data_IF_615627995520
#
_entry.id   IF_615627995520
#
_cell.length_a   1.000
_cell.length_b   1.000
_cell.length_c   1.000
_cell.angle_alpha   90.00
_cell.angle_beta   90.00
_cell.angle_gamma   90.00
#
_symmetry.space_group_name_H-M   'P 1'
#
loop_
_entity.id
_entity.type
_entity.pdbx_description
1 polymer ?
#
# COMPACT_ATOMS: atom_id res chain seq x y z
N UNK A 1 48.24 40.42 12.86
CA UNK A 1 47.17 41.46 12.68
C UNK A 1 45.90 41.18 13.71
N UNK A 2 45.81 41.56 14.82
CA UNK A 2 44.71 41.40 15.30
C UNK A 2 43.32 42.38 14.72
N UNK A 3 42.14 41.92 14.38
CA UNK A 3 40.96 42.68 14.70
C UNK A 3 39.83 42.05 15.12
N UNK A 4 39.10 42.08 16.30
CA UNK A 4 37.91 41.47 17.01
C UNK A 4 36.68 42.15 16.83
N UNK A 5 35.93 41.59 16.51
CA UNK A 5 34.34 42.52 16.68
C UNK A 5 33.84 41.08 17.00
N UNK A 6 32.94 41.68 18.72
CA UNK A 6 31.80 40.51 19.62
C UNK A 6 30.88 41.36 19.77
N UNK A 7 29.79 40.91 19.35
CA UNK A 7 28.23 41.11 20.12
C UNK A 7 27.21 41.16 19.06
N UNK A 8 25.89 40.60 19.96
CA UNK A 8 25.11 39.92 20.72
C UNK A 8 23.78 39.43 20.25
N UNK A 9 23.54 38.65 20.08
CA UNK A 9 22.25 38.30 19.85
C UNK A 9 21.20 37.42 21.21
N UNK A 10 20.39 38.78 21.57
CA UNK A 10 19.60 37.97 23.02
C UNK A 10 18.43 36.84 22.92
N UNK A 11 18.04 36.33 23.71
CA UNK A 11 16.73 35.14 23.63
C UNK A 11 15.85 35.99 23.89
N UNK A 12 14.75 35.40 23.64
CA UNK A 12 13.56 35.94 24.14
C UNK A 12 12.75 34.42 24.31
N UNK A 13 12.31 34.45 25.14
CA UNK A 13 11.64 32.48 25.42
C UNK A 13 10.51 33.96 26.35
N UNK A 14 9.43 33.30 25.87
CA UNK A 14 8.01 33.70 25.99
C UNK A 14 7.67 32.12 26.56
N UNK A 15 6.72 32.61 28.04
CA UNK A 15 6.09 31.86 29.10
C UNK A 15 4.63 31.99 28.83
N UNK A 16 3.96 30.99 28.75
CA UNK A 16 2.49 30.84 29.27
C UNK A 16 2.00 29.46 28.83
N UNK A 17 1.30 28.57 30.02
CA UNK A 17 0.89 29.05 31.47
C UNK A 17 0.10 27.51 31.81
N UNK A 18 0.21 27.81 33.28
CA UNK A 18 -0.73 27.46 34.54
C UNK A 18 -1.51 26.02 34.47
N UNK A 19 -1.92 24.96 35.54
CA UNK A 19 -2.16 25.35 36.85
C UNK A 19 -2.17 24.48 37.33
N UNK A 20 -1.75 23.64 38.08
CA UNK A 20 -1.98 22.09 39.11
C UNK A 20 -1.62 21.96 40.45
N UNK A 21 -2.83 21.97 41.01
CA UNK A 21 -3.48 21.84 42.66
C UNK A 21 -5.28 21.87 42.53
N UNK A 22 -5.62 21.49 43.28
CA UNK A 22 -5.74 20.80 44.39
C UNK A 22 -6.52 19.55 44.71
N UNK A 23 -6.02 18.59 45.84
CA UNK A 23 -7.00 17.45 45.94
C UNK A 23 -7.40 18.03 47.73
N UNK A 24 -8.34 18.03 47.90
CA UNK A 24 -8.83 17.76 48.87
C UNK A 24 -10.52 17.33 49.42
N UNK A 25 -10.35 16.05 49.64
CA UNK A 25 -11.79 15.34 50.56
C UNK A 25 -11.36 15.61 52.39
N UNK A 26 -12.92 15.88 52.81
CA UNK A 26 -13.85 15.11 52.60
C UNK A 26 -15.81 15.34 53.55
N UNK A 27 -15.95 13.75 53.06
CA UNK A 27 -17.52 13.57 54.13
C UNK A 27 -18.21 14.24 54.48
N UNK A 28 -19.34 14.15 54.71
CA UNK A 28 -20.62 13.66 55.56
C UNK A 28 -21.54 12.81 54.94
N UNK A 29 -22.39 12.00 55.75
CA UNK A 29 -23.40 11.20 55.44
C UNK A 29 -25.08 11.66 55.35
N UNK A 30 -25.86 10.96 55.21
CA UNK A 30 -27.09 10.93 55.89
C UNK A 30 -28.30 10.39 54.80
N UNK A 31 -28.96 9.10 55.45
CA UNK A 31 -29.98 8.28 54.02
C UNK A 31 -30.84 8.68 54.33
N UNK A 32 -32.44 8.14 53.39
CA UNK A 32 -33.30 7.11 53.90
C UNK A 32 -33.65 6.25 53.16
N UNK A 33 -34.48 4.72 53.72
CA UNK A 33 -35.57 4.03 52.99
C UNK A 33 -35.42 2.90 52.11
N UNK A 34 -35.92 1.61 52.28
CA UNK A 34 -36.48 0.84 51.09
C UNK A 34 -37.97 0.30 51.74
N UNK A 35 -38.22 0.10 50.96
CA UNK A 35 -39.43 -0.90 50.44
C UNK A 35 -40.97 -0.70 49.99
N UNK A 36 -41.72 -1.28 49.96
CA UNK A 36 -41.76 -2.44 49.01
C UNK A 36 -42.86 -2.24 47.93
N UNK A 37 -42.83 -2.80 46.50
CA UNK A 37 -44.01 -3.48 45.52
C UNK A 37 -43.93 -4.70 44.96
N UNK A 38 -45.27 -4.93 45.40
CA UNK A 38 -45.54 -6.47 45.33
C UNK A 38 -45.86 -7.21 43.91
N UNK A 39 -45.98 -8.27 43.93
CA UNK A 39 -46.37 -9.24 42.88
C UNK A 39 -47.95 -9.49 43.28
N UNK A 40 -48.71 -9.49 42.04
CA UNK A 40 -49.37 -10.97 41.98
C UNK A 40 -50.21 -10.86 40.58
N UNK A 41 -49.59 -12.12 39.83
CA UNK A 41 -50.44 -12.73 39.22
C UNK A 41 -50.70 -12.56 38.00
N UNK A 42 -50.78 -14.15 36.83
CA UNK A 42 -51.16 -14.01 35.65
C UNK A 42 -52.57 -14.01 35.32
N UNK A 43 -52.83 -13.94 34.07
CA UNK A 43 -53.95 -14.53 33.04
C UNK A 43 -53.73 -14.39 31.77
N UNK A 44 -53.52 -15.02 30.58
CA UNK A 44 -53.91 -15.91 29.60
C UNK A 44 -54.56 -14.52 28.69
N UNK A 45 -54.49 -14.30 27.60
CA UNK A 45 -53.73 -14.93 26.04
C UNK A 45 -53.11 -14.06 25.03
N UNK A 46 -53.23 -14.61 24.12
CA UNK A 46 -52.60 -16.31 23.13
C UNK A 46 -52.09 -16.05 21.96
N UNK A 47 -51.41 -17.31 21.94
CA UNK A 47 -50.86 -17.84 20.30
C UNK A 47 -49.54 -17.16 19.60
N UNK A 48 -48.62 -17.85 19.68
CA UNK A 48 -47.33 -17.17 19.27
C UNK A 48 -47.21 -18.39 17.50
N UNK A 49 -47.02 -17.28 16.47
CA UNK A 49 -47.08 -17.31 15.54
C UNK A 49 -45.71 -18.02 15.05
N UNK A 50 -45.41 -19.06 14.60
CA UNK A 50 -43.87 -20.18 14.74
C UNK A 50 -43.36 -19.02 13.54
N UNK A 51 -41.69 -18.73 13.45
CA UNK A 51 -41.39 -18.09 12.17
C UNK A 51 -41.25 -19.27 11.51
N UNK A 52 -41.42 -18.59 10.16
CA UNK A 52 -41.45 -19.56 8.78
C UNK A 52 -39.90 -20.16 8.96
N UNK A 53 -39.88 -21.44 8.76
CA UNK A 53 -37.98 -21.86 8.45
C UNK A 53 -38.25 -21.67 6.80
N UNK A 54 -37.12 -21.22 6.99
CA UNK A 54 -36.31 -20.56 5.53
C UNK A 54 -35.95 -22.15 4.77
N UNK A 55 -36.89 -22.34 3.75
CA UNK A 55 -36.10 -23.53 2.66
C UNK A 55 -34.36 -23.38 2.61
N UNK A 56 -34.08 -24.82 2.42
CA UNK A 56 -32.70 -24.79 1.88
C UNK A 56 -32.37 -24.27 0.92
N UNK A 57 -31.69 -23.31 0.67
CA UNK A 57 -31.56 -22.38 -0.94
C UNK A 57 -30.81 -23.65 -1.43
N UNK A 58 -30.91 -23.29 -2.75
CA UNK A 58 -30.39 -24.77 -3.70
C UNK A 58 -28.98 -23.92 -3.88
N UNK A 59 -28.35 -25.10 -4.00
CA UNK A 59 -26.45 -24.84 -3.95
C UNK A 59 -26.34 -24.38 -5.00
N UNK A 60 -25.76 -22.77 -5.09
CA UNK A 60 -25.17 -21.95 -5.86
C UNK A 60 -25.98 -20.76 -6.34
N UNK A 61 -27.35 -20.44 -5.59
CA UNK A 61 -27.85 -19.43 -5.24
C UNK A 61 -27.31 -18.27 -4.99
N UNK A 62 -27.50 -16.78 -5.36
CA UNK A 62 -26.60 -15.88 -4.71
C UNK A 62 -27.24 -15.19 -3.36
N UNK A 63 -26.74 -14.96 -2.44
CA UNK A 63 -27.21 -14.72 -0.96
C UNK A 63 -28.44 -13.42 -1.16
N UNK A 64 -29.60 -13.61 -0.56
CA UNK A 64 -30.58 -13.03 -0.94
C UNK A 64 -30.68 -12.05 0.56
N UNK A 65 -30.37 -12.65 1.68
CA UNK A 65 -30.73 -11.91 2.73
C UNK A 65 -28.85 -11.74 3.63
N UNK A 66 -29.17 -10.69 4.50
CA UNK A 66 -27.88 -10.19 5.76
C UNK A 66 -27.25 -11.96 5.82
N UNK A 67 -28.12 -12.63 6.43
CA UNK A 67 -27.86 -14.05 7.07
C UNK A 67 -27.34 -14.91 5.86
N UNK A 68 -27.90 -15.02 5.17
CA UNK A 68 -27.49 -15.81 4.04
C UNK A 68 -25.67 -15.48 3.66
N UNK A 69 -25.62 -14.05 3.60
CA UNK A 69 -24.39 -13.40 2.79
C UNK A 69 -23.40 -13.79 4.26
N UNK A 70 -23.75 -13.76 5.19
CA UNK A 70 -23.00 -13.88 6.90
C UNK A 70 -22.36 -15.66 6.81
N UNK A 71 -23.49 -16.68 6.19
CA UNK A 71 -23.55 -18.11 6.13
C UNK A 71 -22.45 -17.89 5.11
N UNK A 72 -22.41 -17.29 4.13
CA UNK A 72 -21.62 -17.38 2.76
C UNK A 72 -20.12 -17.25 3.47
N UNK A 73 -19.84 -15.81 4.07
CA UNK A 73 -18.60 -15.34 4.16
C UNK A 73 -17.84 -16.59 5.34
N UNK A 74 -18.96 -17.27 6.58
CA UNK A 74 -17.94 -18.27 6.97
C UNK A 74 -17.83 -19.39 6.57
N UNK A 75 -18.09 -19.82 5.33
CA UNK A 75 -17.31 -20.50 5.16
C UNK A 75 -15.31 -20.65 4.53
N UNK A 76 -15.47 -19.26 4.76
CA UNK A 76 -14.08 -18.97 4.32
C UNK A 76 -13.60 -17.95 5.44
N UNK A 77 -14.10 -17.57 6.05
CA UNK A 77 -13.91 -16.85 7.71
C UNK A 77 -14.65 -16.23 8.44
N UNK A 78 -13.66 -15.98 9.76
CA UNK A 78 -14.87 -16.07 10.94
C UNK A 78 -15.61 -14.46 10.87
N UNK A 79 -16.71 -14.44 10.80
CA UNK A 79 -17.99 -13.83 10.76
C UNK A 79 -19.39 -14.03 11.69
N UNK A 80 -18.55 -14.04 12.88
CA UNK A 80 -19.58 -14.23 14.08
C UNK A 80 -20.43 -12.95 14.48
N UNK A 81 -21.67 -13.71 15.28
CA UNK A 81 -22.13 -11.80 16.05
C UNK A 81 -22.91 -11.17 14.87
N UNK A 82 -23.47 -11.34 13.87
CA UNK A 82 -24.04 -10.37 12.80
C UNK A 82 -24.91 -9.27 13.57
N UNK A 83 -24.97 -8.34 13.28
CA UNK A 83 -25.72 -7.01 14.12
C UNK A 83 -25.96 -6.12 12.88
N UNK A 84 -27.27 -5.37 13.50
CA UNK A 84 -27.31 -4.48 12.13
C UNK A 84 -28.00 -3.40 13.03
N UNK A 85 -27.28 -3.27 14.64
CA UNK A 85 -27.65 -2.12 15.14
C UNK A 85 -26.78 -0.54 15.33
N UNK A 86 -27.58 0.21 15.61
CA UNK A 86 -26.75 1.41 15.39
C UNK A 86 -25.86 1.28 16.71
N UNK A 87 -25.76 0.69 18.25
CA UNK A 87 -24.43 0.33 18.97
C UNK A 87 -23.57 -0.01 18.65
N UNK A 88 -23.31 -0.56 17.27
CA UNK A 88 -21.91 -1.14 16.58
C UNK A 88 -21.23 -0.45 16.98
N UNK A 89 -20.44 -0.41 17.24
CA UNK A 89 -18.47 0.67 17.30
C UNK A 89 -17.84 0.70 16.56
N UNK A 90 -18.44 0.19 15.71
CA UNK A 90 -17.73 0.40 14.23
C UNK A 90 -17.68 1.58 13.92
N UNK A 91 -16.93 2.23 13.37
CA UNK A 91 -16.45 3.56 12.86
C UNK A 91 -16.90 3.30 11.20
N UNK A 92 -17.92 3.93 10.66
CA UNK A 92 -18.96 3.21 9.23
C UNK A 92 -17.85 4.70 8.54
N UNK A 93 -17.69 5.13 9.07
CA UNK A 93 -17.01 6.28 7.95
C UNK A 93 -16.38 5.80 6.89
N UNK A 94 -16.69 6.07 6.21
CA UNK A 94 -15.81 5.42 4.54
C UNK A 94 -16.78 4.12 3.76
N UNK A 95 -17.65 4.11 4.69
CA UNK A 95 -18.71 2.86 4.12
C UNK A 95 -20.45 3.73 3.43
N UNK A 96 -20.76 2.70 2.20
CA UNK A 96 -21.65 3.67 1.85
C UNK A 96 -22.82 3.59 2.57
N UNK A 97 -23.72 4.35 2.97
CA UNK A 97 -24.39 4.29 3.87
C UNK A 97 -26.25 3.21 3.36
N UNK A 98 -26.94 2.82 4.18
CA UNK A 98 -27.96 2.53 4.04
C UNK A 98 -29.19 3.34 3.18
N UNK A 99 -29.88 2.87 2.05
CA UNK A 99 -30.35 3.74 0.58
C UNK A 99 -29.98 5.15 0.04
N UNK A 100 -27.99 4.43 0.18
CA UNK A 100 -27.37 5.16 -0.73
C UNK A 100 -26.69 3.99 -1.32
N UNK A 101 -26.14 4.41 -2.82
CA UNK A 101 -24.97 3.33 -3.93
C UNK A 101 -26.13 1.86 -3.92
N UNK A 102 -27.36 1.75 -3.85
CA UNK A 102 -28.37 1.02 -3.77
C UNK A 102 -27.84 -0.24 -3.02
N UNK A 103 -27.37 0.40 -1.51
CA UNK A 103 -27.40 -0.43 -0.29
C UNK A 103 -29.24 -0.52 0.19
N UNK A 104 -29.37 -1.89 0.26
CA UNK A 104 -30.71 -2.14 1.18
C UNK A 104 -29.98 -2.66 2.31
N UNK A 105 -29.74 -3.64 3.07
CA UNK A 105 -29.13 -3.60 4.08
C UNK A 105 -27.62 -3.61 4.45
N UNK A 106 -27.47 -3.31 5.88
CA UNK A 106 -26.25 -3.99 6.00
C UNK A 106 -25.89 -4.34 7.19
N UNK A 107 -25.04 -5.00 7.81
CA UNK A 107 -24.71 -5.86 8.93
C UNK A 107 -23.37 -5.84 9.16
N UNK A 108 -22.94 -6.20 10.44
CA UNK A 108 -21.54 -6.17 10.45
C UNK A 108 -21.19 -7.80 11.66
N UNK A 109 -20.43 -7.81 11.20
CA UNK A 109 -19.98 -9.22 12.08
C UNK A 109 -18.60 -9.57 12.40
N UNK A 110 -18.78 -9.87 13.85
CA UNK A 110 -16.96 -10.14 14.05
C UNK A 110 -16.30 -11.50 13.39
N UNK A 111 -15.15 -10.78 12.87
CA UNK A 111 -13.92 -11.65 12.63
C UNK A 111 -12.74 -11.74 13.96
N UNK A 112 -13.16 -12.76 14.57
CA UNK A 112 -12.86 -13.12 15.86
C UNK A 112 -11.16 -13.77 15.52
N UNK A 113 -11.20 -14.28 14.16
CA UNK A 113 -9.59 -14.49 13.66
C UNK A 113 -8.89 -13.71 13.81
N UNK A 114 -8.78 -12.35 13.06
CA UNK A 114 -8.12 -10.97 12.46
C UNK A 114 -8.57 -9.72 13.78
N UNK A 115 -9.53 -10.06 14.51
CA UNK A 115 -9.53 -9.29 15.44
C UNK A 115 -10.34 -7.97 14.99
N UNK A 116 -10.78 -7.50 14.26
CA UNK A 116 -11.76 -7.02 13.55
C UNK A 116 -13.00 -6.79 12.95
N UNK A 117 -13.63 -6.28 12.52
CA UNK A 117 -15.36 -6.43 12.28
C UNK A 117 -14.81 -6.14 10.85
N UNK A 118 -16.43 -7.51 9.85
CA UNK A 118 -16.37 -7.66 8.23
C UNK A 118 -17.50 -6.85 8.46
N UNK A 119 -17.86 -5.89 7.45
CA UNK A 119 -18.92 -5.15 7.09
C UNK A 119 -19.87 -5.87 6.06
N UNK A 120 -21.39 -6.48 5.74
CA UNK A 120 -21.93 -6.77 4.67
C UNK A 120 -23.09 -6.30 4.51
N UNK A 121 -22.85 -5.62 2.79
CA UNK A 121 -23.71 -4.73 2.78
C UNK A 121 -24.55 -5.15 1.68
N UNK A 122 -25.78 -5.29 1.46
CA UNK A 122 -26.88 -5.91 0.68
C UNK A 122 -27.57 -4.92 -0.35
N UNK A 123 -26.96 -5.29 -1.95
CA UNK A 123 -27.31 -4.73 -2.88
C UNK A 123 -28.46 -4.63 -3.78
N UNK A 124 -29.51 -4.11 -3.99
CA UNK A 124 -29.97 -4.16 -5.51
C UNK A 124 -29.96 -3.90 -6.29
N UNK A 125 -29.15 -3.10 -6.84
CA UNK A 125 -28.35 -2.61 -8.56
C UNK A 125 -26.76 -2.49 -8.09
N UNK A 126 -26.04 -3.75 -8.54
CA UNK A 126 -24.55 -3.78 -8.74
C UNK A 126 -24.04 -3.01 -9.56
N UNK A 127 -24.41 -2.60 -10.25
CA UNK A 127 -23.91 -1.71 -11.47
C UNK A 127 -23.86 -0.44 -11.12
N UNK A 128 -24.87 0.40 -11.07
CA UNK A 128 -25.55 1.29 -9.53
C UNK A 128 -24.80 1.67 -8.69
N UNK A 129 -24.37 0.61 -7.63
CA UNK A 129 -23.65 0.26 -6.37
C UNK A 129 -21.69 0.68 -7.15
N UNK A 130 -21.28 -0.09 -8.02
CA UNK A 130 -20.47 0.36 -8.80
C UNK A 130 -19.89 1.75 -8.93
N UNK A 131 -20.58 1.97 -9.76
CA UNK A 131 -20.25 3.78 -10.28
C UNK A 131 -20.67 4.42 -9.38
N UNK A 132 -21.09 4.43 -8.54
CA UNK A 132 -21.25 5.28 -7.09
C UNK A 132 -19.84 4.86 -6.31
N UNK A 133 -19.53 3.80 -6.27
CA UNK A 133 -17.97 3.36 -5.02
C UNK A 133 -16.90 3.95 -6.66
N UNK A 134 -16.93 3.81 -7.83
CA UNK A 134 -15.62 4.35 -8.66
C UNK A 134 -15.78 6.17 -8.47
N UNK A 135 -17.14 6.81 -8.48
CA UNK A 135 -17.63 8.35 -8.23
C UNK A 135 -16.43 8.40 -7.04
N UNK A 136 -16.80 7.82 -5.49
CA UNK A 136 -16.54 8.14 -4.28
C UNK A 136 -14.73 7.77 -4.57
N UNK A 137 -14.30 7.07 -5.80
CA UNK A 137 -12.66 7.03 -5.34
C UNK A 137 -12.27 8.11 -6.41
N UNK A 138 -12.52 8.27 -7.44
CA UNK A 138 -12.28 9.59 -8.28
C UNK A 138 -12.61 11.02 -6.94
N UNK A 139 -13.45 11.24 -6.91
CA UNK A 139 -13.39 12.15 -5.82
C UNK A 139 -12.30 12.61 -4.69
N UNK A 140 -11.62 11.15 -4.00
CA UNK A 140 -10.62 10.97 -3.40
C UNK A 140 -9.19 11.36 -4.12
N UNK A 141 -9.11 10.96 -5.43
CA UNK A 141 -7.96 11.28 -6.21
C UNK A 141 -7.57 12.64 -6.38
N UNK A 142 -9.39 13.54 -6.75
CA UNK A 142 -9.31 14.54 -6.57
C UNK A 142 -8.72 15.64 -5.37
N UNK A 143 -9.13 14.77 -4.74
CA UNK A 143 -8.80 15.20 -3.35
C UNK A 143 -7.20 15.23 -2.28
N UNK A 144 -6.92 14.60 -3.32
CA UNK A 144 -4.87 14.23 -3.49
C UNK A 144 -4.74 13.02 -2.39
N UNK A 145 -5.88 12.20 -1.93
CA UNK A 145 -5.73 10.51 -1.99
C UNK A 145 -4.90 9.42 -2.91
N UNK A 146 -4.26 9.71 -3.33
CA UNK A 146 -4.08 9.12 -4.75
C UNK A 146 -3.73 7.25 -4.16
N UNK A 147 -3.48 6.86 -3.21
CA UNK A 147 -3.94 5.78 -2.97
C UNK A 147 -5.47 5.28 -2.57
N UNK A 148 -6.74 5.96 -2.69
CA UNK A 148 -7.67 5.64 -2.37
C UNK A 148 -8.40 4.42 -3.23
N UNK A 149 -8.82 3.59 -2.87
CA UNK A 149 -9.60 2.44 -3.50
C UNK A 149 -8.49 0.95 -3.91
N UNK A 150 -6.97 1.61 -3.38
CA UNK A 150 -6.14 0.31 -3.64
C UNK A 150 -6.09 -0.57 -2.36
N UNK A 151 -6.15 -0.47 -1.36
CA UNK A 151 -5.69 -1.09 -0.34
C UNK A 151 -6.56 -1.43 1.30
N UNK A 152 -7.80 -1.02 0.86
CA UNK A 152 -9.46 -1.67 1.39
C UNK A 152 -9.79 -2.76 0.52
N UNK A 153 -10.03 -4.11 0.96
CA UNK A 153 -10.39 -4.99 0.50
C UNK A 153 -12.10 -4.82 0.43
N UNK A 154 -12.28 -4.55 -0.95
CA UNK A 154 -13.83 -4.24 -1.26
C UNK A 154 -14.95 -5.31 -2.01
N UNK A 155 -14.73 -6.25 -1.31
CA UNK A 155 -15.62 -7.21 -2.55
C UNK A 155 -16.07 -7.46 -2.45
N UNK A 156 -16.86 -7.53 -3.80
CA UNK A 156 -18.10 -7.47 -4.89
C UNK A 156 -18.49 -8.76 -4.91
N UNK A 157 -19.60 -9.76 -4.78
CA UNK A 157 -20.56 -10.33 -5.23
C UNK A 157 -21.10 -10.02 -6.22
N UNK A 158 -22.51 -10.86 -5.91
CA UNK A 158 -23.37 -10.65 -7.05
C UNK A 158 -24.82 -10.32 -6.44
N UNK A 159 -24.94 -10.05 -5.21
CA UNK A 159 -25.87 -9.51 -4.37
C UNK A 159 -25.16 -8.55 -3.20
N UNK A 160 -24.65 -8.91 -2.86
CA UNK A 160 -23.76 -8.12 -1.79
C UNK A 160 -22.29 -7.69 -2.26
N UNK A 161 -21.72 -7.14 -1.15
CA UNK A 161 -20.29 -6.75 -0.83
C UNK A 161 -19.72 -6.86 0.39
N UNK A 162 -18.99 -7.40 0.64
CA UNK A 162 -18.41 -7.85 1.80
C UNK A 162 -17.13 -6.80 1.89
N UNK A 163 -16.79 -6.08 2.84
CA UNK A 163 -15.56 -4.91 3.08
C UNK A 163 -14.85 -5.55 4.51
N UNK A 164 -13.55 -5.73 4.81
CA UNK A 164 -12.86 -5.79 4.94
C UNK A 164 -11.54 -5.11 5.63
N UNK A 165 -11.16 -4.54 6.91
CA UNK A 165 -10.18 -4.08 6.39
C UNK A 165 -9.09 -4.76 6.73
N UNK A 166 -8.57 -5.91 7.61
CA UNK A 166 -7.40 -6.94 7.75
C UNK A 166 -7.52 -7.49 6.14
N UNK A 167 -5.94 -8.00 6.06
CA UNK A 167 -5.57 -8.49 5.29
C UNK A 167 -5.80 -9.58 4.57
N UNK A 168 -5.06 -10.52 6.30
CA UNK A 168 -5.76 -12.24 6.15
C UNK A 168 -7.50 -12.35 5.51
N UNK A 169 -8.17 -11.48 6.17
CA UNK A 169 -9.88 -11.69 5.65
C UNK A 169 -10.06 -11.42 4.30
N UNK A 170 -9.43 -10.35 3.90
CA UNK A 170 -9.44 -10.01 2.20
C UNK A 170 -8.77 -11.83 1.63
N UNK A 171 -7.47 -11.79 1.87
CA UNK A 171 -7.26 -13.13 1.28
C UNK A 171 -7.90 -14.08 1.50
N UNK A 172 -8.68 -14.55 2.41
CA UNK A 172 -9.19 -15.29 3.30
C UNK A 172 -11.13 -15.10 1.78
N UNK A 173 -11.34 -14.37 1.50
CA UNK A 173 -12.33 -14.39 0.70
C UNK A 173 -12.77 -14.40 -0.71
N UNK A 174 -10.93 -13.80 -1.06
CA UNK A 174 -10.65 -14.04 -2.70
C UNK A 174 -10.73 -15.52 -2.91
N UNK A 175 -10.60 -16.66 -2.44
CA UNK A 175 -10.59 -17.89 -2.54
C UNK A 175 -12.37 -18.50 -2.99
N UNK A 176 -12.92 -17.40 -2.45
CA UNK A 176 -14.14 -17.32 -2.99
C UNK A 176 -14.74 -16.59 -4.34
N UNK A 177 -16.69 -17.08 -4.97
CA UNK A 177 -16.60 -15.96 -5.96
C UNK A 177 -16.72 -14.19 -5.82
N UNK A 178 -16.59 -14.08 -4.29
CA UNK A 178 -16.02 -12.79 -4.70
C UNK A 178 -14.67 -12.05 -5.22
N UNK A 179 -14.86 -10.71 -5.71
CA UNK A 179 -13.66 -10.23 -6.58
C UNK A 179 -13.37 -8.67 -5.77
N UNK A 180 -11.95 -8.39 -5.17
CA UNK A 180 -11.77 -7.00 -5.26
C UNK A 180 -12.14 -6.12 -6.16
N UNK A 181 -12.91 -5.19 -5.99
CA UNK A 181 -13.12 -4.16 -7.27
C UNK A 181 -12.68 -2.94 -6.74
N UNK A 182 -11.49 -2.56 -7.68
CA UNK A 182 -10.50 -1.53 -7.96
C UNK A 182 -11.01 -0.99 -8.86
N UNK A 183 -11.25 0.40 -8.51
CA UNK A 183 -11.49 1.87 -9.47
C UNK A 183 -10.28 2.91 -10.10
N UNK A 184 -9.42 2.58 -9.15
CA UNK A 184 -7.97 3.28 -8.85
C UNK A 184 -7.63 3.13 -10.70
N UNK A 185 -7.52 4.40 -11.37
CA UNK A 185 -6.56 4.15 -12.74
C UNK A 185 -5.63 3.66 -12.64
N UNK A 186 -4.25 4.22 -11.58
CA UNK A 186 -3.49 3.59 -12.14
C UNK A 186 -2.94 2.23 -11.35
N UNK A 187 -3.87 1.59 -11.13
CA UNK A 187 -3.87 0.28 -10.72
C UNK A 187 -3.49 -0.93 -12.04
N UNK A 188 -2.94 -1.75 -11.58
CA UNK A 188 -2.95 -2.75 -12.75
C UNK A 188 -3.06 -4.08 -12.03
N UNK A 189 -3.87 -4.82 -12.38
CA UNK A 189 -3.90 -6.23 -11.85
C UNK A 189 -2.31 -6.89 -12.10
N UNK A 190 -2.04 -7.15 -11.25
CA UNK A 190 -0.34 -8.62 -11.72
C UNK A 190 -0.97 -9.57 -12.10
N UNK A 191 -0.14 -10.09 -12.81
CA UNK A 191 0.19 -11.34 -13.67
C UNK A 191 -0.01 -12.22 -12.79
N UNK A 192 -0.85 -13.29 -13.36
CA UNK A 192 -0.88 -14.73 -12.41
C UNK A 192 -2.39 -14.51 -11.31
N UNK A 193 -3.32 -12.87 -11.67
CA UNK A 193 -4.23 -13.19 -10.90
C UNK A 193 -5.43 -13.13 -11.88
N UNK A 194 -6.67 -13.15 -11.12
CA UNK A 194 -7.94 -13.05 -12.32
C UNK A 194 -8.00 -11.32 -12.33
N UNK A 195 -8.55 -11.21 -13.37
CA UNK A 195 -9.29 -10.26 -14.00
C UNK A 195 -10.30 -10.13 -14.64
N UNK A 196 -11.67 -9.55 -14.43
CA UNK A 196 -12.59 -9.82 -14.57
C UNK A 196 -12.95 -8.09 -15.05
N UNK A 197 -14.13 -8.08 -16.24
CA UNK A 197 -14.30 -6.43 -16.20
C UNK A 197 -15.55 -6.29 -15.11
N UNK A 198 -15.45 -5.22 -14.17
CA UNK A 198 -16.39 -4.73 -14.01
C UNK A 198 -17.73 -4.19 -14.61
N UNK A 199 -19.18 -3.70 -13.60
CA UNK A 199 -20.07 -3.75 -14.47
C UNK A 199 -19.89 -1.70 -14.88
N UNK A 200 -19.35 -1.40 -14.46
CA UNK A 200 -18.92 -0.09 -14.72
C UNK A 200 -17.46 0.22 -15.91
N UNK A 201 -17.03 0.72 -16.72
CA UNK A 201 -15.76 1.01 -17.33
C UNK A 201 -14.84 1.89 -16.56
N UNK A 202 -13.87 1.48 -16.65
CA UNK A 202 -12.51 1.73 -15.91
C UNK A 202 -12.72 1.52 -13.88
N UNK A 203 -13.33 0.82 -13.92
CA UNK A 203 -13.23 -0.08 -12.75
C UNK A 203 -12.50 -1.91 -13.25
N UNK A 204 -12.01 -2.69 -12.41
CA UNK A 204 -11.45 -3.66 -12.63
C UNK A 204 -11.89 -4.61 -11.18
N UNK A 205 -12.71 -6.15 -11.43
CA UNK A 205 -13.07 -7.23 -10.60
C UNK A 205 -11.53 -7.85 -10.72
N UNK A 206 -11.15 -8.95 -9.09
CA UNK A 206 -9.79 -9.05 -9.33
C UNK A 206 -9.70 -10.20 -8.14
N UNK A 207 -8.99 -11.27 -7.80
CA UNK A 207 -9.09 -11.76 -6.69
C UNK A 207 -7.09 -11.58 -6.01
N UNK A 208 -6.75 -10.44 -7.28
CA UNK A 208 -5.34 -10.13 -6.02
C UNK A 208 -5.99 -8.84 -5.10
N UNK A 209 -5.11 -9.29 -3.44
CA UNK A 209 -5.98 -8.15 -2.50
C UNK A 209 -4.22 -7.77 -2.41
N UNK A 210 -4.59 -6.13 -2.56
CA UNK A 210 -3.41 -4.97 -2.71
C UNK A 210 -3.76 -4.95 -0.91
N UNK A 211 -2.48 -4.36 -0.41
CA UNK A 211 -2.69 -4.19 1.66
C UNK A 211 -1.04 -3.37 1.68
N UNK A 212 -1.39 -2.01 2.51
CA UNK A 212 -0.26 -1.86 2.78
C UNK A 212 0.41 -2.46 3.87
N UNK A 213 -0.12 -3.06 4.29
CA UNK A 213 1.26 -4.19 5.25
C UNK A 213 2.30 -5.04 4.74
N UNK A 214 2.10 -5.16 3.50
CA UNK A 214 2.77 -6.11 2.80
C UNK A 214 2.57 -7.21 2.53
N UNK A 215 1.37 -7.69 3.42
CA UNK A 215 0.75 -9.26 3.39
C UNK A 215 -0.05 -9.57 2.39
N UNK A 216 -0.27 -9.05 1.52
CA UNK A 216 -1.30 -9.13 0.44
C UNK A 216 -1.01 -10.08 -0.14
N UNK A 217 -1.69 -10.49 -1.73
CA UNK A 217 -1.52 -11.12 -2.66
C UNK A 217 0.00 -11.54 -2.92
N UNK A 218 0.87 -12.32 -3.10
CA UNK A 218 2.20 -12.25 -3.76
C UNK A 218 2.36 -11.94 -5.07
N UNK A 219 3.09 -11.02 -5.35
CA UNK A 219 3.29 -10.60 -6.95
C UNK A 219 4.56 -11.78 -7.21
N UNK A 220 4.65 -12.39 -8.43
CA UNK A 220 5.51 -12.65 -8.90
C UNK A 220 5.88 -12.18 -9.84
N UNK A 221 6.99 -11.43 -10.01
CA UNK A 221 8.16 -10.78 -11.31
C UNK A 221 9.21 -12.25 -11.89
N UNK A 222 9.87 -11.36 -13.28
CA UNK A 222 10.58 -12.22 -13.66
C UNK A 222 12.21 -11.97 -12.84
N UNK A 223 12.68 -13.04 -12.97
CA UNK A 223 13.59 -13.47 -11.97
C UNK A 223 15.12 -11.75 -12.45
N UNK A 224 16.01 -11.67 -11.47
CA UNK A 224 16.75 -10.76 -11.62
C UNK A 224 17.58 -10.67 -12.60
N UNK A 225 17.40 -9.62 -13.17
CA UNK A 225 18.22 -9.22 -14.34
C UNK A 225 20.24 -9.95 -14.70
N UNK A 226 20.20 -10.30 -15.35
CA UNK A 226 21.66 -11.06 -15.39
C UNK A 226 22.14 -10.42 -16.83
N UNK A 227 24.08 -10.23 -16.94
CA UNK A 227 24.41 -10.18 -18.11
C UNK A 227 25.96 -10.29 -17.94
N UNK A 228 26.30 -11.12 -19.03
CA UNK A 228 28.02 -11.50 -18.69
C UNK A 228 28.64 -9.93 -19.61
N UNK A 229 28.06 -9.44 -20.22
CA UNK A 229 29.20 -8.19 -20.80
C UNK A 229 28.29 -6.71 -20.46
N UNK A 230 29.10 -5.84 -20.84
CA UNK A 230 28.50 -4.62 -20.78
C UNK A 230 27.80 -4.35 -22.02
N UNK A 231 28.07 -4.86 -23.35
CA UNK A 231 27.06 -5.38 -24.65
C UNK A 231 25.94 -6.01 -24.35
N UNK A 232 25.91 -7.21 -23.54
CA UNK A 232 25.09 -7.38 -23.15
C UNK A 232 23.71 -7.25 -22.31
N UNK A 233 24.47 -6.56 -21.07
CA UNK A 233 23.72 -5.27 -20.39
C UNK A 233 23.33 -4.12 -21.33
N UNK A 234 23.74 -3.68 -22.28
CA UNK A 234 23.00 -2.68 -22.94
C UNK A 234 22.19 -3.35 -24.06
N UNK A 235 22.08 -4.42 -24.73
CA UNK A 235 20.84 -5.08 -24.85
C UNK A 235 20.16 -5.64 -24.37
N UNK A 236 20.00 -5.74 -23.23
CA UNK A 236 18.91 -5.96 -22.00
C UNK A 236 18.35 -4.65 -22.11
N UNK A 237 18.69 -3.67 -21.96
CA UNK A 237 18.12 -1.96 -21.24
C UNK A 237 17.99 -1.51 -22.04
N UNK A 238 18.13 -1.09 -23.55
CA UNK A 238 17.88 -0.38 -24.74
C UNK A 238 17.51 -0.96 -25.63
N UNK A 239 16.86 -0.66 -26.67
CA UNK A 239 16.21 0.80 -26.67
C UNK A 239 14.72 0.44 -25.36
N UNK A 240 14.52 -0.67 -24.94
CA UNK A 240 13.51 -0.83 -24.16
C UNK A 240 13.29 0.24 -22.98
N UNK A 241 13.99 0.20 -22.14
CA UNK A 241 14.34 0.84 -21.26
C UNK A 241 15.35 2.49 -20.70
N UNK A 242 15.72 2.08 -21.74
CA UNK A 242 17.41 3.45 -21.14
C UNK A 242 17.38 3.32 -22.90
N UNK A 243 17.82 4.55 -23.27
CA UNK A 243 18.34 4.81 -24.43
C UNK A 243 19.95 5.01 -24.31
N UNK A 244 20.69 4.03 -25.04
CA UNK A 244 22.13 3.95 -25.36
C UNK A 244 22.24 3.97 -26.81
N UNK A 245 21.78 5.27 -27.40
CA UNK A 245 22.34 5.04 -28.76
C UNK A 245 23.68 5.96 -28.69
N UNK A 246 23.66 7.02 -27.59
CA UNK A 246 25.41 7.22 -27.62
C UNK A 246 25.53 6.62 -26.02
N UNK A 247 26.71 5.88 -26.04
CA UNK A 247 26.65 5.15 -24.99
C UNK A 247 28.78 5.39 -24.77
N UNK A 248 29.21 5.22 -23.93
CA UNK A 248 30.92 5.27 -23.57
C UNK A 248 31.20 4.08 -22.08
N UNK A 249 31.61 3.50 -22.86
CA UNK A 249 32.63 2.44 -21.60
C UNK A 249 33.55 3.68 -20.88
N UNK A 250 33.20 4.02 -19.77
CA UNK A 250 34.37 3.82 -19.11
C UNK A 250 34.68 4.02 -17.31
N UNK A 251 35.57 3.66 -16.68
CA UNK A 251 35.79 4.41 -15.20
C UNK A 251 35.44 5.72 -15.14
N UNK A 252 35.81 6.85 -16.04
CA UNK A 252 36.04 7.82 -15.56
C UNK A 252 34.71 8.37 -15.15
N UNK A 253 34.86 9.43 -14.04
CA UNK A 253 33.43 10.14 -13.59
C UNK A 253 32.84 11.29 -14.37
N UNK A 254 31.63 10.91 -14.73
CA UNK A 254 31.08 12.00 -15.75
C UNK A 254 29.81 12.77 -14.54
N UNK A 255 30.55 14.14 -14.88
CA UNK A 255 29.64 15.24 -13.90
C UNK A 255 28.06 15.10 -14.61
N UNK A 256 27.07 14.64 -14.37
CA UNK A 256 25.53 15.20 -15.01
C UNK A 256 24.88 16.55 -14.06
N UNK A 257 24.49 17.39 -14.80
CA UNK A 257 24.11 18.65 -14.29
C UNK A 257 22.64 17.78 -13.46
N UNK A 258 22.42 16.75 -13.65
CA UNK A 258 21.12 16.07 -13.26
C UNK A 258 20.97 15.35 -12.04
N UNK A 259 22.04 14.85 -12.25
CA UNK A 259 22.17 14.10 -10.27
C UNK A 259 23.62 13.37 -10.46
N UNK A 260 23.91 12.73 -9.20
CA UNK A 260 25.23 12.27 -8.99
C UNK A 260 24.84 10.61 -8.36
N UNK A 261 25.49 10.22 -9.18
CA UNK A 261 25.56 8.87 -9.19
C UNK A 261 26.11 8.50 -7.45
N UNK A 262 25.86 7.07 -7.11
CA UNK A 262 26.08 6.41 -5.89
C UNK A 262 27.84 5.82 -5.99
N UNK A 263 27.72 4.92 -7.07
CA UNK A 263 29.04 4.81 -7.86
C UNK A 263 29.88 5.90 -7.89
N UNK A 264 30.74 6.26 -7.30
CA UNK A 264 31.78 7.78 -7.82
C UNK A 264 32.95 7.31 -8.30
N UNK A 265 33.80 7.81 -8.38
CA UNK A 265 35.44 7.72 -9.02
C UNK A 265 35.62 6.53 -8.51
N UNK A 266 35.48 5.92 -7.62
CA UNK A 266 36.57 4.12 -6.85
C UNK A 266 35.37 3.54 -7.47
N UNK A 267 35.10 2.92 -8.84
CA UNK A 267 34.57 2.21 -9.57
C UNK A 267 35.04 0.97 -9.09
N UNK A 268 35.92 0.50 -8.92
CA UNK A 268 36.69 -1.25 -8.63
C UNK A 268 36.06 -1.35 -6.87
N UNK A 269 36.33 -0.20 -6.32
CA UNK A 269 36.29 -0.02 -5.13
C UNK A 269 34.35 -0.23 -4.21
N UNK A 270 33.86 -0.01 -5.38
CA UNK A 270 32.24 -0.37 -5.29
C UNK A 270 32.03 -1.24 -5.93
N UNK A 271 32.81 -2.17 -6.28
CA UNK A 271 32.58 -3.69 -6.39
C UNK A 271 31.97 -3.88 -8.09
N UNK A 272 32.22 -2.84 -8.30
CA UNK A 272 31.79 -2.49 -9.96
C UNK A 272 33.41 -3.19 -11.18
N UNK A 273 33.05 -4.11 -12.17
CA UNK A 273 34.29 -4.49 -13.06
C UNK A 273 34.39 -3.68 -13.89
N UNK A 274 33.22 -3.04 -14.69
CA UNK A 274 32.65 -2.52 -15.76
C UNK A 274 31.72 -1.40 -15.61
N UNK A 275 32.08 -0.36 -16.62
CA UNK A 275 30.86 0.79 -16.41
C UNK A 275 30.99 1.03 -17.74
N UNK A 276 29.58 1.57 -18.34
CA UNK A 276 28.70 2.80 -19.54
C UNK A 276 28.41 3.59 -18.48
N UNK A 277 28.19 4.31 -19.72
CA UNK A 277 26.95 5.67 -19.65
C UNK A 277 26.15 5.57 -20.98
N UNK A 278 25.18 5.81 -20.67
CA UNK A 278 24.04 6.17 -21.60
C UNK A 278 23.43 7.52 -21.89
N UNK A 279 23.25 7.86 -22.96
CA UNK A 279 22.50 9.08 -22.56
C UNK A 279 23.56 10.13 -23.22
N UNK A 280 23.02 11.78 -23.29
CA UNK A 280 24.01 12.73 -23.85
C UNK A 280 25.17 13.41 -23.21
N UNK A 281 26.01 12.26 -23.61
CA UNK A 281 27.49 12.41 -22.61
C UNK A 281 27.78 14.02 -22.78
N UNK A 282 27.39 14.93 -23.58
CA UNK A 282 27.84 16.62 -23.41
C UNK A 282 28.86 16.51 -24.85
N UNK A 283 28.96 18.15 -24.89
CA UNK A 283 30.02 18.57 -26.09
C UNK A 283 30.05 20.40 -25.70
N UNK A 284 29.63 20.71 -26.54
CA UNK A 284 29.21 22.21 -26.27
C UNK A 284 28.14 22.62 -24.74
N UNK A 285 27.07 21.47 -25.00
CA UNK A 285 26.78 21.74 -23.36
C UNK A 285 27.23 20.34 -22.35
N UNK A 286 26.73 20.61 -21.07
CA UNK A 286 27.13 19.66 -20.21
C UNK A 286 26.05 18.42 -20.57
N UNK A 287 26.47 17.34 -19.64
CA UNK A 287 26.16 16.06 -20.30
C UNK A 287 24.94 15.77 -19.05
N UNK A 288 23.54 15.43 -19.86
CA UNK A 288 22.42 14.76 -19.05
C UNK A 288 21.59 14.06 -19.55
N UNK A 289 20.55 13.61 -18.96
CA UNK A 289 19.78 12.45 -19.32
C UNK A 289 20.32 11.05 -19.19
N UNK A 290 21.78 11.43 -18.22
CA UNK A 290 22.66 10.02 -18.23
C UNK A 290 21.99 8.69 -17.78
N UNK A 291 22.51 7.70 -17.50
CA UNK A 291 22.06 6.69 -17.21
C UNK A 291 23.26 6.12 -16.64
N UNK A 292 23.78 5.20 -15.97
CA UNK A 292 24.85 4.42 -15.19
C UNK A 292 24.57 2.80 -15.32
N UNK A 293 24.91 2.24 -16.52
CA UNK A 293 25.20 0.35 -16.38
C UNK A 293 26.52 0.22 -16.08
N UNK A 294 26.52 -0.64 -15.07
CA UNK A 294 27.56 -1.61 -14.24
C UNK A 294 27.23 -3.10 -14.25
N UNK A 295 28.62 -3.53 -15.01
CA UNK A 295 29.04 -5.39 -14.57
C UNK A 295 29.44 -5.51 -13.23
N UNK A 296 28.82 -5.78 -12.26
CA UNK A 296 29.23 -5.98 -10.67
C UNK A 296 29.80 -7.57 -10.38
N UNK A 297 31.24 -7.24 -10.16
CA UNK A 297 31.45 -8.42 -9.02
C UNK A 297 31.74 -8.85 -7.96
N UNK A 298 31.49 -7.43 -7.32
CA UNK A 298 30.79 -7.94 -5.79
C UNK A 298 29.72 -6.70 -5.40
N UNK A 299 28.72 -7.75 -5.66
CA UNK A 299 27.11 -7.09 -5.32
C UNK A 299 27.05 -6.48 -3.88
N UNK A 300 27.54 -7.18 -3.00
CA UNK A 300 27.63 -6.58 -1.63
C UNK A 300 28.57 -5.39 -1.45
N UNK A 301 29.27 -5.03 -1.89
CA UNK A 301 30.05 -3.88 -1.73
C UNK A 301 29.08 -2.79 -2.49
N UNK A 302 28.51 -3.29 -3.51
CA UNK A 302 27.88 -2.41 -4.34
C UNK A 302 26.63 -1.95 -3.30
N UNK A 303 26.18 -2.90 -2.74
CA UNK A 303 24.78 -2.16 -2.16
C UNK A 303 25.29 -1.78 -0.82
N UNK A 304 26.14 -2.24 -0.16
CA UNK A 304 26.73 -1.43 0.63
C UNK A 304 26.94 0.02 1.12
N UNK A 305 27.80 0.62 -0.04
CA UNK A 305 28.05 1.91 -0.60
C UNK A 305 27.11 2.67 -0.93
N UNK A 306 25.83 1.83 -1.58
CA UNK A 306 24.51 2.39 -1.74
C UNK A 306 23.70 2.79 -0.33
N UNK A 307 23.78 2.04 0.53
CA UNK A 307 23.37 2.13 1.97
C UNK A 307 23.68 3.32 2.94
N UNK A 308 25.16 3.17 2.62
CA UNK A 308 25.66 4.02 3.34
C UNK A 308 25.59 5.71 2.74
N UNK A 309 25.26 6.10 1.60
CA UNK A 309 24.28 7.18 0.90
C UNK A 309 23.36 6.96 1.09
N UNK A 310 22.62 6.56 1.13
CA UNK A 310 21.02 6.07 1.79
C UNK A 310 20.64 7.23 2.92
N UNK A 311 21.61 6.20 3.93
CA UNK A 311 21.45 6.82 5.51
C UNK A 311 21.93 8.02 5.89
N UNK A 312 22.72 8.54 4.92
CA UNK A 312 23.80 9.46 4.96
C UNK A 312 22.46 10.59 4.65
N UNK A 313 21.47 10.36 3.97
CA UNK A 313 20.38 11.37 3.43
C UNK A 313 19.12 11.30 4.42
N UNK A 314 19.25 10.71 5.84
CA UNK A 314 17.77 9.89 6.46
C UNK A 314 18.16 11.40 7.73
N UNK A 315 16.69 12.01 7.41
CA UNK A 315 16.42 13.02 8.46
C UNK A 315 16.85 14.10 7.40
N UNK A 316 17.61 14.45 6.37
CA UNK A 316 17.52 15.32 5.54
C UNK A 316 16.75 15.23 4.37
N UNK A 317 15.96 16.59 3.33
CA UNK A 317 15.23 16.58 2.62
C UNK A 317 16.11 15.93 1.79
N UNK A 318 15.79 14.85 1.01
CA UNK A 318 16.89 13.69 -0.06
C UNK A 318 17.00 14.54 -1.12
N UNK A 319 18.38 14.48 -1.10
CA UNK A 319 18.57 15.14 -2.34
C UNK A 319 17.92 14.91 -3.64
N UNK A 320 16.70 15.65 -4.02
CA UNK A 320 16.60 15.30 -5.82
C UNK A 320 17.39 14.98 -7.03
N UNK A 321 18.54 15.02 -6.60
CA UNK A 321 19.66 15.07 -7.21
C UNK A 321 20.60 13.27 -7.08
N UNK A 322 20.14 12.62 -6.07
CA UNK A 322 20.95 11.08 -6.27
C UNK A 322 20.59 10.54 -7.29
N UNK A 323 21.00 9.45 -8.04
CA UNK A 323 20.00 8.42 -8.82
C UNK A 323 19.95 6.97 -7.73
N UNK A 324 18.39 6.57 -8.16
CA UNK A 324 18.85 5.51 -7.89
C UNK A 324 19.23 4.30 -8.28
N UNK A 325 19.71 3.68 -7.07
CA UNK A 325 20.33 1.88 -7.60
C UNK A 325 19.51 1.00 -7.83
N UNK A 326 19.35 0.72 -9.31
CA UNK A 326 18.43 -0.34 -9.80
C UNK A 326 19.97 -1.41 -9.87
N UNK A 327 19.07 -2.71 -9.36
CA UNK A 327 20.34 -4.03 -8.88
C UNK A 327 19.21 -5.22 -9.67
N UNK A 328 20.20 -5.59 -10.57
CA UNK A 328 20.04 -7.44 -10.82
C UNK A 328 20.82 -8.06 -9.90
N UNK A 329 21.50 -9.52 -10.62
CA UNK A 329 21.98 -10.82 -10.15
C UNK A 329 23.30 -9.92 -9.99
N UNK A 330 24.27 -9.52 -11.15
CA UNK A 330 25.48 -9.33 -11.38
C UNK A 330 25.35 -7.86 -11.89
N UNK A 331 24.86 -7.53 -12.31
CA UNK A 331 24.44 -5.89 -13.06
C UNK A 331 24.22 -4.95 -11.98
N UNK A 332 23.68 -3.57 -12.42
CA UNK A 332 23.16 -2.52 -11.69
C UNK A 332 23.01 -1.19 -12.80
N UNK A 333 21.76 -0.92 -12.58
CA UNK A 333 22.01 0.79 -13.59
C UNK A 333 21.09 1.54 -12.67
N UNK A 334 21.79 2.76 -12.77
CA UNK A 334 21.78 3.82 -12.00
C UNK A 334 21.11 5.34 -12.96
N UNK A 335 19.65 5.57 -12.36
CA UNK A 335 18.45 6.00 -13.33
C UNK A 335 17.66 7.22 -12.55
N UNK A 336 17.77 8.50 -12.28
CA UNK A 336 16.96 9.28 -11.73
C UNK A 336 15.50 9.48 -12.54
N UNK A 337 15.34 9.12 -13.49
CA UNK A 337 14.39 9.16 -14.59
C UNK A 337 13.05 8.10 -14.32
N UNK A 338 11.47 8.31 -13.59
CA UNK A 338 10.88 7.51 -13.24
C UNK A 338 10.59 6.48 -14.07
N UNK A 339 10.21 7.05 -15.40
CA UNK A 339 10.04 6.15 -16.69
C UNK A 339 11.17 5.41 -17.36
N UNK A 340 12.45 5.56 -16.20
CA UNK A 340 13.33 4.32 -16.69
C UNK A 340 12.92 3.43 -16.18
N UNK A 341 13.43 3.71 -14.39
CA UNK A 341 13.12 2.67 -13.32
C UNK A 341 11.68 1.98 -13.49
N UNK A 342 10.82 2.50 -13.46
CA UNK A 342 9.50 1.88 -14.31
C UNK A 342 9.60 0.69 -15.28
N UNK A 343 10.29 0.94 -16.79
CA UNK A 343 10.75 0.14 -17.55
C UNK A 343 11.53 -0.81 -17.14
N UNK A 344 12.84 -0.19 -16.30
CA UNK A 344 13.65 -1.65 -15.68
C UNK A 344 13.13 -2.45 -14.84
N UNK A 345 12.00 -2.20 -13.56
CA UNK A 345 11.13 -3.02 -13.43
C UNK A 345 10.59 -4.27 -14.24
N UNK A 346 10.47 -4.18 -15.09
CA UNK A 346 9.74 -5.16 -15.82
C UNK A 346 10.69 -5.85 -16.73
N UNK A 347 12.39 -4.87 -16.63
CA UNK A 347 13.50 -6.17 -16.97
C UNK A 347 13.83 -6.71 -15.91
N UNK A 348 13.32 -7.06 -14.57
CA UNK A 348 13.91 -7.70 -13.52
C UNK A 348 15.01 -6.65 -13.21
N UNK A 349 15.06 -5.72 -12.79
CA UNK A 349 16.00 -4.88 -12.18
C UNK A 349 14.91 -4.53 -10.97
N UNK A 350 15.94 -4.36 -9.90
CA UNK A 350 14.38 -3.78 -8.74
C UNK A 350 15.62 -2.72 -8.01
N UNK A 351 15.11 -1.70 -7.28
CA UNK A 351 15.66 -0.28 -6.54
C UNK A 351 15.79 -1.34 -5.15
N UNK A 352 17.25 -1.00 -4.73
CA UNK A 352 18.17 -1.19 -3.51
C UNK A 352 17.42 0.26 -2.81
N UNK A 353 15.95 -0.53 -1.14
CA UNK A 353 15.97 0.64 -0.75
C UNK A 353 16.62 0.30 1.09
N UNK A 354 17.12 0.83 1.62
CA UNK A 354 17.77 0.33 2.62
C UNK A 354 17.21 2.02 3.83
N UNK A 355 16.16 2.37 4.07
CA UNK A 355 15.01 2.83 4.94
C UNK A 355 15.02 2.53 5.89
N UNK A 356 15.57 2.78 7.47
CA UNK A 356 14.98 1.90 8.36
C UNK A 356 13.08 1.77 8.36
N UNK A 357 13.02 0.56 8.79
CA UNK A 357 11.55 0.51 8.68
C UNK A 357 10.78 0.51 7.49
N UNK A 358 11.04 0.38 6.62
CA UNK A 358 10.81 0.35 5.03
C UNK A 358 9.55 -0.91 4.74
N UNK A 359 8.28 -0.58 4.48
CA UNK A 359 7.12 -1.36 4.10
C UNK A 359 7.06 -0.95 2.70
N UNK A 360 6.69 -1.61 2.05
CA UNK A 360 5.96 -1.72 0.65
C UNK A 360 4.73 -2.18 0.38
N UNK A 361 4.09 -1.94 -0.22
CA UNK A 361 2.57 -2.76 -0.68
C UNK A 361 2.43 -3.97 -0.92
N UNK A 362 2.02 -4.86 -0.92
CA UNK A 362 1.50 -6.36 -1.33
C UNK A 362 1.87 -6.66 -2.51
N UNK A 363 1.66 -5.29 -3.61
CA UNK A 363 1.79 -5.52 -5.02
C UNK A 363 3.31 -4.78 -5.47
N UNK A 364 3.64 -4.82 -4.72
CA UNK A 364 5.23 -4.52 -4.78
C UNK A 364 6.25 -5.96 -4.76
N UNK A 365 7.49 -5.71 -5.86
CA UNK A 365 8.30 -7.08 -5.33
C UNK A 365 8.65 -6.57 -4.10
N UNK A 366 9.38 -7.64 -3.17
CA UNK A 366 10.45 -7.59 -2.67
C UNK A 366 10.92 -8.51 -2.58
N UNK A 367 12.21 -8.54 -2.32
CA UNK A 367 13.62 -9.38 -2.56
C UNK A 367 14.06 -8.78 -1.28
N UNK A 368 15.20 -9.88 -0.72
CA UNK A 368 16.57 -10.30 0.48
C UNK A 368 16.89 -9.21 -0.32
N UNK A 369 17.77 -8.32 -0.11
CA UNK A 369 19.24 -7.71 -0.45
C UNK A 369 20.32 -8.41 0.19
N UNK A 370 21.57 -8.08 -0.53
CA UNK A 370 22.58 -9.15 -0.01
C UNK A 370 23.09 -7.87 1.34
N UNK A 371 22.85 -6.87 2.00
CA UNK A 371 22.97 -6.21 2.90
C UNK A 371 21.95 -6.15 3.64
N UNK A 372 22.26 -7.09 4.83
CA UNK A 372 20.98 -6.76 5.87
C UNK A 372 20.45 -5.34 6.55
N UNK A 373 19.48 -5.37 6.15
CA UNK A 373 18.47 -4.17 6.82
C UNK A 373 18.25 -3.25 5.72
N UNK A 374 18.51 -3.92 4.15
CA UNK A 374 18.13 -3.40 2.88
C UNK A 374 17.08 -4.39 2.07
N UNK A 375 16.18 -3.92 0.83
CA UNK A 375 14.89 -4.83 0.35
C UNK A 375 15.63 -3.71 -0.98
N UNK A 376 15.68 -5.09 -1.81
CA UNK A 376 15.40 -5.05 -3.69
C UNK A 376 13.46 -4.72 -3.75
N UNK A 377 13.20 -3.69 -4.23
CA UNK A 377 11.80 -3.33 -4.21
C UNK A 377 11.53 -2.47 -6.01
N UNK A 378 9.89 -2.66 -6.38
CA UNK A 378 9.97 -2.31 -7.39
C UNK A 378 8.74 -1.29 -6.97
N UNK A 379 8.56 -0.93 -5.64
CA UNK A 379 7.97 0.32 -4.88
C UNK A 379 8.96 1.47 -5.08
N UNK A 380 7.48 2.36 -5.25
CA UNK A 380 8.58 4.31 -5.08
C UNK A 380 7.68 4.53 -4.46
N UNK A 381 8.14 5.45 -3.34
CA UNK A 381 7.05 6.11 -2.76
C UNK A 381 6.43 7.32 -3.50
N UNK A 382 5.37 8.03 -3.83
CA UNK A 382 5.23 9.07 -4.53
C UNK A 382 6.14 10.50 -3.46
N UNK A 383 6.50 11.21 -4.33
CA UNK A 383 6.91 12.43 -4.14
C UNK A 383 8.17 12.30 -2.99
N UNK A 384 8.96 11.14 -3.78
CA UNK A 384 10.67 11.21 -3.27
C UNK A 384 11.63 10.72 -4.11
#
# INVERSE_FOLDING_TARGET
MRLQRIFAATATLAALTTLSTACEDPAKAGPPAAKPSASPAASTAPTAGAPAQASPTAAGAAPATLAEAQAYVRKYTSCEDLSTGPADRVNLAGYAPVGAWSVTERGICSDTKEQDEIVLSMVSDMKAHQQAYKDHITKRLDEGYWDAGLYDPYLVGKSFVATARKTGTGLALVKSDLRVLVCNPDFTVPEGYKKEKALVDGCVLTDFVNARDGRGSPVKGPALASAGSIEELRNLVSPKAVDCTEMLVTNEHIASIDYQPVVGRDVAGAGVKQRAVCGKLGGATRAHNLNWLDLVADMKALQTLSKESQLAEVGHQRSLTQSKLLVGTNVAVESNNPAVRKALYKLGFLRLDCEPAFSAPAGSRIRPAQVDGCVLTDFERPGV
#
